data_IF_539879302816
#
_entry.id   IF_539879302816
#
_cell.length_a   1.000
_cell.length_b   1.000
_cell.length_c   1.000
_cell.angle_alpha   90.00
_cell.angle_beta   90.00
_cell.angle_gamma   90.00
#
_symmetry.space_group_name_H-M   'P 1'
#
loop_
_entity.id
_entity.type
_entity.pdbx_description
1 polymer ?
#
# COMPACT_ATOMS: atom_id res chain seq x y z
N UNK A 1 3.88 32.93 25.43
CA UNK A 1 4.14 31.30 26.56
C UNK A 1 3.31 30.17 25.97
N UNK A 2 2.14 29.77 25.72
CA UNK A 2 1.49 28.57 25.78
C UNK A 2 1.74 27.89 24.58
N UNK A 3 2.18 28.07 23.09
CA UNK A 3 3.23 27.44 22.29
C UNK A 3 4.14 27.09 22.63
N UNK A 4 5.08 27.63 23.20
CA UNK A 4 6.14 27.45 23.93
C UNK A 4 5.97 26.41 24.99
N UNK A 5 5.01 26.31 25.46
CA UNK A 5 5.04 25.28 26.69
C UNK A 5 4.82 23.99 26.26
N UNK A 6 3.69 23.80 25.34
CA UNK A 6 3.30 23.29 24.54
C UNK A 6 4.35 22.10 23.70
N UNK A 7 5.08 23.14 22.82
CA UNK A 7 6.63 22.23 22.31
C UNK A 7 7.28 21.61 23.02
N UNK A 8 7.45 22.18 24.05
CA UNK A 8 9.02 22.15 25.17
C UNK A 8 8.13 20.77 25.83
N UNK A 9 6.92 20.90 26.41
CA UNK A 9 6.64 19.53 26.86
C UNK A 9 6.44 18.35 26.21
N UNK A 10 6.20 18.33 24.64
CA UNK A 10 5.84 17.63 23.77
C UNK A 10 7.13 16.94 23.53
N UNK A 11 8.24 17.51 23.30
CA UNK A 11 9.61 17.48 22.94
C UNK A 11 10.38 16.59 24.16
N UNK A 12 9.90 16.98 25.19
CA UNK A 12 10.49 16.66 26.67
C UNK A 12 9.98 14.92 26.93
N UNK A 13 8.91 14.79 26.45
CA UNK A 13 7.59 13.70 26.55
C UNK A 13 7.78 12.36 25.54
N UNK A 14 8.92 12.87 24.26
CA UNK A 14 9.10 12.37 23.00
C UNK A 14 10.43 11.69 23.46
N UNK A 15 11.12 12.40 24.11
CA UNK A 15 12.79 12.37 24.54
C UNK A 15 12.58 11.35 25.67
N UNK A 16 11.68 11.55 26.72
CA UNK A 16 11.52 10.33 27.56
C UNK A 16 11.43 8.77 27.00
N UNK A 17 10.32 9.01 26.40
CA UNK A 17 9.56 7.91 25.72
C UNK A 17 11.01 7.31 24.56
N UNK A 18 11.33 7.69 23.97
CA UNK A 18 12.70 7.34 23.20
C UNK A 18 13.84 6.92 24.28
N UNK A 19 14.39 7.20 25.84
CA UNK A 19 14.92 7.04 26.31
C UNK A 19 14.61 5.37 27.22
N UNK A 20 13.25 5.71 27.48
CA UNK A 20 12.68 4.84 28.15
C UNK A 20 12.75 2.94 27.42
N UNK A 21 12.66 3.40 26.27
CA UNK A 21 12.69 2.07 25.04
C UNK A 21 13.84 2.00 24.72
N UNK A 22 15.48 1.68 25.07
CA UNK A 22 16.61 2.02 24.53
C UNK A 22 16.82 0.77 24.25
N UNK A 23 16.01 -0.03 25.30
CA UNK A 23 16.45 -1.86 25.06
C UNK A 23 16.18 -2.12 23.77
N UNK A 24 16.68 -1.69 22.73
CA UNK A 24 16.21 -2.67 21.60
C UNK A 24 16.66 -3.95 21.48
N UNK A 25 15.81 -4.65 21.46
CA UNK A 25 15.95 -6.35 21.76
C UNK A 25 16.34 -6.64 20.31
N UNK A 26 17.72 -7.20 21.14
CA UNK A 26 19.06 -7.49 19.66
C UNK A 26 18.60 -8.81 19.05
N UNK A 27 17.14 -9.83 19.52
CA UNK A 27 17.08 -10.63 18.78
C UNK A 27 15.78 -9.64 17.64
N UNK A 28 14.98 -8.68 17.72
CA UNK A 28 14.47 -7.75 16.74
C UNK A 28 15.34 -7.01 16.01
N UNK A 29 16.17 -6.48 16.00
CA UNK A 29 17.48 -5.75 15.53
C UNK A 29 17.91 -7.17 14.90
N UNK A 30 18.28 -8.46 14.91
CA UNK A 30 18.58 -9.40 13.70
C UNK A 30 18.13 -9.64 12.90
N UNK A 31 16.41 -9.91 13.25
CA UNK A 31 15.22 -9.97 12.50
C UNK A 31 15.16 -9.20 11.51
N UNK A 32 14.97 -7.70 11.65
CA UNK A 32 14.60 -6.70 11.00
C UNK A 32 15.80 -6.47 9.86
N UNK A 33 17.10 -7.27 10.21
CA UNK A 33 18.45 -6.93 9.53
C UNK A 33 18.38 -8.30 8.37
N UNK A 34 17.82 -9.56 8.61
CA UNK A 34 17.68 -10.42 8.00
C UNK A 34 16.46 -10.24 7.03
N UNK A 35 15.22 -9.10 7.41
CA UNK A 35 14.13 -9.31 6.43
C UNK A 35 15.04 -8.01 5.35
N UNK A 36 16.05 -7.23 5.67
CA UNK A 36 16.25 -6.24 4.87
C UNK A 36 17.11 -6.77 4.29
N UNK A 37 18.14 -7.84 4.04
CA UNK A 37 18.76 -9.16 3.06
C UNK A 37 17.94 -9.63 2.26
N UNK A 38 16.94 -9.92 2.67
CA UNK A 38 16.00 -11.15 1.59
C UNK A 38 15.11 -10.13 1.14
N UNK A 39 15.09 -9.05 0.99
CA UNK A 39 14.08 -8.37 0.39
C UNK A 39 15.25 -7.94 -0.66
N UNK A 40 16.19 -7.06 -0.13
CA UNK A 40 17.56 -7.26 -1.49
C UNK A 40 17.61 -7.69 -2.11
N UNK A 41 17.95 -9.33 -1.64
CA UNK A 41 17.96 -10.93 -2.11
C UNK A 41 16.78 -11.16 -3.47
N UNK A 42 15.53 -10.74 -3.07
CA UNK A 42 14.49 -11.15 -3.74
C UNK A 42 14.56 -9.51 -4.80
N UNK A 43 14.88 -8.54 -4.65
CA UNK A 43 14.82 -7.64 -6.17
C UNK A 43 16.13 -8.30 -7.13
N UNK A 44 17.14 -8.59 -6.29
CA UNK A 44 18.52 -9.52 -7.00
C UNK A 44 17.68 -10.65 -7.89
N UNK A 45 17.34 -11.39 -7.03
CA UNK A 45 16.73 -12.37 -7.92
C UNK A 45 16.20 -12.43 -8.88
N UNK A 46 14.99 -11.54 -8.86
CA UNK A 46 14.14 -10.91 -10.27
C UNK A 46 14.73 -11.02 -11.83
N UNK A 47 16.21 -10.21 -11.61
CA UNK A 47 17.34 -9.78 -12.29
C UNK A 47 18.35 -10.99 -12.81
N UNK A 48 18.03 -11.99 -11.65
CA UNK A 48 18.73 -13.50 -12.11
C UNK A 48 17.65 -14.39 -12.85
N UNK A 49 16.74 -14.73 -13.24
CA UNK A 49 15.66 -15.08 -13.67
C UNK A 49 16.27 -16.43 -15.26
N UNK A 50 16.54 -17.58 -15.05
CA UNK A 50 16.59 -18.25 -16.34
C UNK A 50 16.22 -17.46 -17.42
N UNK A 51 14.60 -17.29 -17.38
CA UNK A 51 14.15 -17.01 -18.46
C UNK A 51 14.12 -15.43 -18.94
N UNK A 52 14.86 -15.17 -20.21
CA UNK A 52 15.19 -13.80 -20.74
C UNK A 52 14.09 -12.65 -20.57
N UNK A 53 13.08 -13.17 -21.09
CA UNK A 53 11.69 -12.70 -21.74
C UNK A 53 11.02 -11.86 -20.49
N UNK A 54 10.96 -13.09 -19.60
CA UNK A 54 10.02 -12.87 -17.66
C UNK A 54 10.94 -11.79 -17.29
N UNK A 55 12.30 -12.18 -17.02
CA UNK A 55 13.19 -11.19 -16.78
C UNK A 55 13.21 -9.32 -16.88
N UNK A 56 13.11 -9.30 -18.30
CA UNK A 56 12.90 -8.23 -18.91
C UNK A 56 12.10 -7.49 -18.35
N UNK A 57 10.59 -7.66 -18.74
CA UNK A 57 9.05 -7.29 -18.51
C UNK A 57 9.01 -7.37 -17.14
N UNK A 58 9.35 -8.12 -16.49
CA UNK A 58 9.02 -7.86 -14.47
C UNK A 58 10.19 -6.70 -14.36
N UNK A 59 11.44 -6.96 -14.77
CA UNK A 59 11.92 -5.62 -14.38
C UNK A 59 12.42 -4.25 -14.78
N UNK A 60 12.05 -4.29 -15.98
CA UNK A 60 11.38 -3.20 -16.38
C UNK A 60 10.24 -2.33 -15.58
N UNK A 61 9.07 -2.99 -15.46
CA UNK A 61 7.87 -2.98 -14.77
C UNK A 61 8.14 -2.52 -13.41
N UNK A 62 9.20 -3.53 -12.51
CA UNK A 62 9.38 -2.75 -11.29
C UNK A 62 10.30 -1.55 -11.07
N UNK A 63 11.77 -1.22 -12.18
CA UNK A 63 12.09 0.15 -12.27
C UNK A 63 11.54 1.36 -12.36
N UNK A 64 10.08 0.94 -13.27
CA UNK A 64 9.62 2.25 -13.79
C UNK A 64 8.51 2.47 -12.42
N UNK A 65 8.03 1.65 -11.89
CA UNK A 65 6.88 1.41 -10.81
C UNK A 65 7.70 2.27 -9.60
N UNK A 66 8.95 2.18 -9.26
CA UNK A 66 9.65 2.70 -8.55
C UNK A 66 10.21 4.34 -8.99
N UNK A 67 10.45 4.23 -10.47
CA UNK A 67 10.64 5.68 -10.66
C UNK A 67 9.29 6.50 -10.58
N UNK A 68 7.99 5.97 -11.18
CA UNK A 68 6.62 6.47 -11.05
C UNK A 68 6.85 7.34 -9.52
N UNK A 69 6.95 6.16 -8.66
CA UNK A 69 6.41 6.48 -7.04
C UNK A 69 7.52 7.66 -6.62
N UNK A 70 8.53 7.60 -6.80
CA UNK A 70 9.52 8.56 -6.51
C UNK A 70 9.09 10.08 -7.01
N UNK A 71 8.96 9.86 -8.41
CA UNK A 71 8.26 11.27 -8.50
C UNK A 71 6.76 11.55 -8.20
N UNK A 72 5.74 10.95 -7.68
CA UNK A 72 4.72 11.16 -7.37
C UNK A 72 4.91 11.52 -5.68
N UNK A 73 5.86 10.66 -4.96
CA UNK A 73 5.58 11.57 -3.50
C UNK A 73 6.38 12.64 -3.53
N UNK A 74 7.42 13.01 -4.51
CA UNK A 74 8.12 14.11 -4.63
C UNK A 74 7.55 15.30 -5.14
N UNK A 75 6.37 15.01 -6.33
CA UNK A 75 5.85 15.88 -6.52
C UNK A 75 4.39 16.49 -5.48
N UNK A 76 3.78 15.19 -4.38
CA UNK A 76 3.22 15.49 -3.54
C UNK A 76 3.28 16.56 -2.63
N UNK A 77 4.64 16.14 -1.98
CA UNK A 77 5.57 16.76 -1.18
C UNK A 77 6.16 18.15 -1.71
N UNK A 78 6.27 18.52 -3.07
CA UNK A 78 6.59 19.61 -3.20
C UNK A 78 5.49 20.24 -3.17
N UNK A 79 4.42 20.21 -3.50
CA UNK A 79 3.04 20.89 -4.17
C UNK A 79 2.00 21.39 -2.55
N UNK A 80 1.84 20.18 -1.62
CA UNK A 80 1.37 20.16 -0.88
C UNK A 80 1.74 19.86 0.47
N UNK A 81 2.76 20.09 1.15
CA UNK A 81 3.48 20.23 2.08
C UNK A 81 3.99 21.78 2.46
N UNK A 82 3.43 22.28 3.10
CA UNK A 82 3.67 23.85 3.06
C UNK A 82 4.68 24.20 4.32
N UNK A 83 6.17 23.98 4.66
CA UNK A 83 6.34 24.43 5.90
C UNK A 83 6.92 26.14 6.48
N UNK A 84 6.07 26.70 5.98
CA UNK A 84 5.76 28.49 5.73
C UNK A 84 6.42 29.20 7.77
N UNK A 85 7.59 28.46 7.73
CA UNK A 85 8.19 29.14 9.11
C UNK A 85 9.83 28.94 9.38
N UNK A 86 9.83 28.33 8.08
CA UNK A 86 11.92 28.12 7.59
C UNK A 86 12.13 28.97 6.45
N UNK A 87 13.42 29.11 6.17
CA UNK A 87 14.30 29.57 5.27
C UNK A 87 13.65 29.13 4.05
N UNK A 88 14.30 29.51 2.81
CA UNK A 88 13.39 28.46 1.56
C UNK A 88 14.30 27.65 1.33
N UNK A 89 16.25 27.63 1.68
CA UNK A 89 16.94 26.63 1.54
C UNK A 89 16.82 25.82 2.63
N UNK A 90 16.37 26.22 4.03
CA UNK A 90 16.24 24.50 4.52
C UNK A 90 14.69 23.69 4.66
N UNK A 91 13.77 24.57 4.53
CA UNK A 91 12.87 24.18 3.61
C UNK A 91 12.56 23.12 2.80
N UNK A 92 13.41 23.68 1.14
CA UNK A 92 13.77 22.95 0.49
C UNK A 92 14.73 20.98 0.87
N UNK A 93 15.74 21.50 1.70
CA UNK A 93 15.84 20.28 2.51
C UNK A 93 15.46 19.71 2.54
N UNK A 94 14.40 20.10 4.13
CA UNK A 94 13.67 19.15 4.50
C UNK A 94 12.54 18.46 3.88
N UNK A 95 11.92 19.09 2.96
CA UNK A 95 11.18 18.44 2.03
C UNK A 95 12.22 17.10 1.05
N UNK A 96 13.47 17.66 0.89
CA UNK A 96 14.13 16.15 -0.24
C UNK A 96 14.43 15.34 0.77
N UNK A 97 14.27 15.27 2.16
CA UNK A 97 14.78 14.38 3.19
C UNK A 97 13.88 13.77 3.54
N UNK A 98 12.09 14.49 3.58
CA UNK A 98 11.39 13.75 3.56
C UNK A 98 10.68 12.56 2.24
N UNK A 99 10.48 13.28 1.62
CA UNK A 99 10.62 12.54 -0.33
C UNK A 99 11.57 11.42 0.38
N UNK A 100 13.01 11.10 0.42
CA UNK A 100 13.71 10.48 0.31
C UNK A 100 13.35 9.15 1.34
N UNK A 101 12.83 9.65 2.97
CA UNK A 101 12.26 8.34 4.05
C UNK A 101 11.09 8.42 3.67
N UNK A 102 10.20 8.35 2.75
CA UNK A 102 8.79 8.08 2.35
C UNK A 102 9.19 7.11 1.54
N UNK A 103 9.92 7.65 0.06
CA UNK A 103 10.56 6.33 -1.05
C UNK A 103 11.09 5.51 -0.67
N UNK A 104 11.81 5.25 0.45
CA UNK A 104 12.86 4.36 1.13
C UNK A 104 11.25 3.54 1.99
N UNK A 105 10.74 4.00 2.28
CA UNK A 105 9.41 2.91 3.00
C UNK A 105 8.75 2.32 1.74
N UNK A 106 8.20 3.32 0.84
CA UNK A 106 7.47 2.66 -0.32
C UNK A 106 8.49 1.28 -0.90
N UNK A 107 9.69 1.11 -1.16
CA UNK A 107 10.29 0.22 -1.82
C UNK A 107 11.12 -0.76 -0.74
N UNK A 108 10.68 -0.44 -0.07
CA UNK A 108 10.87 -1.92 1.31
C UNK A 108 9.34 -2.74 1.49
N UNK A 109 8.23 -1.89 1.51
CA UNK A 109 7.19 -2.40 1.46
C UNK A 109 6.78 -3.09 0.12
N UNK A 110 6.79 -2.97 -0.51
CA UNK A 110 6.86 -3.40 -2.05
C UNK A 110 7.75 -4.77 -2.10
N UNK A 111 9.23 -4.31 -1.71
CA UNK A 111 9.94 -5.15 -1.28
C UNK A 111 9.12 -6.57 -0.91
N UNK A 112 9.19 -6.57 0.73
CA UNK A 112 8.85 -6.98 1.11
C UNK A 112 7.43 -7.93 0.59
N UNK A 113 6.30 -7.53 0.16
CA UNK A 113 5.46 -8.17 -0.81
C UNK A 113 6.25 -9.06 -1.74
N UNK A 114 6.80 -8.56 -2.29
CA UNK A 114 7.46 -9.44 -3.27
C UNK A 114 8.24 -10.63 -3.13
N UNK A 115 9.10 -10.65 -1.60
CA UNK A 115 9.38 -11.58 -0.96
C UNK A 115 8.29 -12.33 -0.33
N UNK A 116 7.58 -11.94 0.47
CA UNK A 116 6.72 -12.89 0.46
C UNK A 116 5.76 -13.66 0.00
N UNK A 117 5.48 -13.21 -1.76
CA UNK A 117 4.73 -13.71 -2.69
C UNK A 117 5.69 -14.51 -3.35
N UNK A 118 7.06 -14.81 -3.25
CA UNK A 118 8.18 -15.91 -3.74
C UNK A 118 7.81 -16.69 -2.90
N UNK A 119 8.12 -16.45 -1.65
CA UNK A 119 8.12 -17.22 -0.16
C UNK A 119 6.80 -17.97 -0.85
N UNK A 120 5.43 -17.95 -0.74
CA UNK A 120 4.25 -18.36 -0.50
C UNK A 120 4.48 -19.16 -1.87
N UNK A 121 4.93 -18.55 -3.08
CA UNK A 121 4.53 -19.53 -4.74
C UNK A 121 5.68 -21.00 -4.42
N UNK A 122 6.71 -20.43 -3.90
CA UNK A 122 7.36 -21.83 -3.35
C UNK A 122 6.96 -22.48 -2.53
N UNK A 123 6.09 -22.35 -1.70
CA UNK A 123 5.35 -23.37 -1.29
C UNK A 123 3.77 -24.41 -1.50
N UNK A 124 3.82 -23.34 -2.52
CA UNK A 124 2.42 -23.63 -3.22
C UNK A 124 2.43 -24.78 -4.58
N UNK A 125 3.93 -24.82 -4.94
CA UNK A 125 4.06 -25.59 -5.86
C UNK A 125 3.93 -27.05 -5.60
N UNK A 126 2.99 -27.74 -4.96
CA UNK A 126 1.59 -28.66 -5.56
C UNK A 126 0.87 -28.65 -6.00
N UNK A 127 0.01 -27.32 -6.16
CA UNK A 127 -0.81 -26.60 -7.15
C UNK A 127 -0.31 -26.05 -7.86
N UNK A 128 -1.49 -26.64 -9.32
CA UNK A 128 -1.06 -26.21 -10.56
C UNK A 128 -1.05 -24.72 -11.15
N UNK A 129 -1.55 -23.98 -10.44
CA UNK A 129 -1.63 -22.68 -11.22
C UNK A 129 -1.33 -21.10 -10.21
N UNK A 130 -0.31 -20.16 -11.34
CA UNK A 130 -0.18 -18.98 -10.99
C UNK A 130 1.03 -18.19 -10.46
N UNK A 131 1.46 -17.35 -11.24
CA UNK A 131 3.08 -16.31 -10.63
C UNK A 131 2.11 -15.33 -9.89
N UNK A 132 2.27 -15.40 -8.85
CA UNK A 132 1.55 -14.56 -7.66
C UNK A 132 2.55 -13.21 -8.00
N UNK A 133 3.90 -13.40 -8.15
CA UNK A 133 4.44 -12.31 -8.17
C UNK A 133 4.50 -11.62 -9.49
N UNK A 134 4.06 -11.81 -10.13
CA UNK A 134 3.89 -10.91 -11.18
C UNK A 134 2.52 -10.24 -11.22
N UNK A 135 1.87 -11.05 -11.08
CA UNK A 135 0.18 -10.40 -10.57
C UNK A 135 0.29 -8.89 -9.42
N UNK A 136 1.64 -9.07 -8.50
CA UNK A 136 1.56 -8.41 -7.67
C UNK A 136 2.40 -6.71 -8.49
N UNK A 137 3.50 -7.10 -9.02
CA UNK A 137 4.30 -6.80 -10.20
C UNK A 137 3.32 -5.64 -10.73
N UNK A 138 2.84 -6.32 -11.17
CA UNK A 138 1.60 -5.49 -12.15
C UNK A 138 0.58 -4.80 -11.51
N UNK A 139 -0.01 -5.05 -10.57
CA UNK A 139 -1.02 -3.80 -9.60
C UNK A 139 0.16 -2.79 -9.37
N UNK A 140 1.29 -3.23 -8.52
CA UNK A 140 2.17 -1.92 -7.74
C UNK A 140 2.58 -0.94 -9.53
N UNK A 141 3.10 -1.54 -10.46
CA UNK A 141 3.37 -0.87 -11.47
C UNK A 141 1.67 -0.14 -11.95
N UNK A 142 0.91 -0.58 -12.14
CA UNK A 142 -0.26 -0.16 -12.70
C UNK A 142 -0.85 1.39 -11.43
N UNK A 143 -0.93 0.96 -10.20
CA UNK A 143 -1.14 1.84 -8.61
C UNK A 143 -0.37 3.13 -8.85
N UNK A 144 0.84 2.84 -9.01
CA UNK A 144 1.96 3.57 -8.76
C UNK A 144 2.15 4.90 -10.45
N UNK A 145 2.00 4.07 -11.44
CA UNK A 145 1.78 4.72 -12.66
C UNK A 145 0.40 5.77 -12.54
N UNK A 146 -0.51 5.19 -12.65
CA UNK A 146 -1.60 5.91 -12.11
C UNK A 146 -1.85 7.22 -11.42
N UNK A 147 -1.73 6.55 -9.97
CA UNK A 147 -1.17 7.72 -9.03
C UNK A 147 -0.36 8.84 -9.61
N UNK A 148 0.96 8.50 -10.22
CA UNK A 148 2.08 9.68 -10.78
C UNK A 148 1.02 10.43 -11.88
N UNK A 149 0.39 9.67 -12.63
CA UNK A 149 -0.48 10.44 -13.86
C UNK A 149 -1.36 11.74 -12.80
N UNK A 150 -2.18 11.09 -11.99
CA UNK A 150 -3.52 11.75 -11.01
C UNK A 150 -3.09 13.43 -10.54
N UNK A 151 -1.26 13.04 -10.18
CA UNK A 151 -0.92 14.23 -9.45
C UNK A 151 -0.05 14.97 -10.19
N UNK A 152 0.67 14.64 -11.66
CA UNK A 152 1.64 15.65 -12.26
C UNK A 152 0.19 15.88 -13.49
N UNK A 153 -0.57 14.99 -13.98
CA UNK A 153 -1.17 14.95 -15.25
C UNK A 153 -2.78 15.14 -15.54
N UNK A 154 -3.65 16.01 -14.27
CA UNK A 154 -4.78 15.38 -14.11
C UNK A 154 -5.58 15.39 -14.49
N UNK A 155 -5.54 16.44 -16.20
CA UNK A 155 -6.18 16.33 -17.25
C UNK A 155 -6.07 15.26 -18.12
N UNK A 156 -5.44 14.77 -18.18
CA UNK A 156 -5.02 13.49 -18.72
C UNK A 156 -5.58 12.49 -18.58
N UNK A 157 -5.20 12.79 -16.81
CA UNK A 157 -6.21 11.35 -16.23
C UNK A 157 -7.72 11.55 -15.94
N UNK A 158 -8.09 12.27 -16.00
CA UNK A 158 -9.80 13.29 -16.69
C UNK A 158 -10.44 12.53 -18.45
N UNK A 159 -8.87 12.92 -18.79
CA UNK A 159 -10.08 12.89 -20.49
C UNK A 159 -9.92 11.20 -20.49
N UNK A 160 -8.71 10.43 -20.05
CA UNK A 160 -8.64 8.92 -20.55
C UNK A 160 -9.62 8.01 -19.68
N UNK A 161 -10.75 7.89 -19.01
CA UNK A 161 -11.43 7.80 -17.68
C UNK A 161 -11.98 6.15 -18.26
N UNK A 162 -11.99 5.91 -19.60
CA UNK A 162 -12.46 4.54 -20.29
C UNK A 162 -11.29 3.54 -19.99
N UNK A 163 -9.75 3.98 -20.55
CA UNK A 163 -8.64 3.14 -20.33
C UNK A 163 -8.60 3.47 -18.62
N UNK A 164 -8.95 4.09 -17.89
CA UNK A 164 -8.19 4.22 -16.89
C UNK A 164 -9.51 3.36 -15.83
N UNK A 165 -10.74 3.30 -16.42
CA UNK A 165 -11.58 2.42 -15.41
C UNK A 165 -11.61 1.08 -16.07
N UNK A 166 -10.81 0.42 -16.73
CA UNK A 166 -10.39 -0.70 -17.30
C UNK A 166 -9.12 -1.36 -16.49
N UNK A 167 -8.05 -0.08 -16.92
CA UNK A 167 -6.84 -0.12 -16.22
C UNK A 167 -7.00 -0.87 -14.88
N UNK A 168 -7.57 0.17 -14.08
CA UNK A 168 -8.51 -0.12 -12.53
C UNK A 168 -9.10 -1.13 -12.33
N UNK A 169 -9.81 -1.63 -12.79
CA UNK A 169 -10.82 -3.09 -13.11
C UNK A 169 -9.57 -4.41 -12.80
N UNK A 170 -8.90 -4.16 -14.17
CA UNK A 170 -7.70 -5.02 -13.89
C UNK A 170 -6.99 -5.17 -12.48
N UNK A 171 -6.35 -3.81 -12.05
CA UNK A 171 -5.72 -4.28 -11.22
C UNK A 171 -6.09 -4.33 -9.93
N UNK A 172 -7.59 -4.23 -10.05
CA UNK A 172 -8.52 -4.51 -8.71
C UNK A 172 -8.47 -6.05 -8.77
N UNK A 173 -9.23 -6.61 -9.87
CA UNK A 173 -9.15 -8.06 -10.00
C UNK A 173 -7.50 -8.95 -9.59
N UNK A 174 -6.37 -7.86 -9.95
CA UNK A 174 -5.19 -8.60 -9.51
C UNK A 174 -4.98 -8.52 -8.21
N UNK A 175 -5.43 -7.69 -7.39
CA UNK A 175 -5.10 -7.58 -5.91
C UNK A 175 -6.17 -8.74 -5.28
N UNK A 176 -7.54 -9.08 -5.94
CA UNK A 176 -8.25 -9.67 -5.14
C UNK A 176 -7.88 -11.02 -4.89
N UNK A 177 -7.70 -11.17 -6.70
CA UNK A 177 -7.17 -12.52 -7.11
C UNK A 177 -5.94 -13.17 -6.14
N UNK A 178 -4.57 -12.52 -5.66
CA UNK A 178 -3.99 -12.26 -5.02
C UNK A 178 -4.41 -12.01 -3.36
N UNK A 179 -5.02 -11.60 -2.92
CA UNK A 179 -5.51 -11.90 -1.56
C UNK A 179 -6.34 -13.26 -1.59
N UNK A 180 -7.34 -13.61 -2.24
CA UNK A 180 -7.85 -14.71 -2.09
C UNK A 180 -6.83 -15.52 -2.17
N UNK A 181 -5.88 -15.71 -3.03
CA UNK A 181 -4.99 -17.03 -3.16
C UNK A 181 -4.24 -17.27 -1.91
N UNK A 182 -3.56 -16.02 -0.65
CA UNK A 182 -3.02 -15.69 -0.14
C UNK A 182 -3.99 -16.44 1.47
N UNK A 183 -5.15 -16.35 1.20
CA UNK A 183 -6.13 -16.43 2.45
C UNK A 183 -6.92 -17.84 2.32
N UNK A 184 -6.89 -18.56 1.02
CA UNK A 184 -7.96 -19.27 0.52
C UNK A 184 -6.90 -20.90 0.76
N UNK A 185 -5.62 -20.97 0.73
CA UNK A 185 -4.85 -21.59 1.10
C UNK A 185 -4.38 -22.05 2.22
N UNK A 186 -5.04 -22.14 3.61
CA UNK A 186 -5.25 -21.83 4.83
C UNK A 186 -4.12 -23.31 4.89
N UNK A 187 -4.40 -24.40 4.51
CA UNK A 187 -3.19 -25.73 4.87
C UNK A 187 -1.62 -25.31 4.23
N UNK A 188 -1.39 -24.35 3.61
CA UNK A 188 -0.25 -23.84 3.22
C UNK A 188 0.53 -22.85 4.18
N UNK A 189 -0.19 -21.65 4.95
CA UNK A 189 -0.46 -21.67 6.00
C UNK A 189 -0.04 -22.25 7.35
N UNK A 190 -0.38 -23.85 7.73
CA UNK A 190 0.13 -24.70 8.15
C UNK A 190 1.33 -25.16 8.20
N UNK A 191 1.95 -25.27 7.13
CA UNK A 191 3.66 -25.62 7.18
C UNK A 191 4.20 -24.23 7.32
N UNK A 192 3.97 -23.07 6.81
CA UNK A 192 5.05 -21.85 7.67
C UNK A 192 4.32 -21.55 9.00
N UNK A 193 3.63 -22.23 9.74
CA UNK A 193 3.31 -22.24 11.02
C UNK A 193 4.33 -22.63 11.96
N UNK A 194 4.78 -23.65 11.65
CA UNK A 194 6.29 -24.62 11.87
C UNK A 194 7.50 -23.51 11.87
N UNK A 195 7.19 -22.45 11.21
CA UNK A 195 8.17 -21.28 11.60
C UNK A 195 8.00 -20.14 12.28
N UNK A 196 8.33 -19.96 13.39
CA UNK A 196 8.43 -19.19 14.59
C UNK A 196 8.06 -17.67 14.40
N UNK A 197 7.60 -18.09 12.92
CA UNK A 197 7.55 -16.14 12.18
C UNK A 197 6.88 -16.02 11.33
N UNK A 198 5.90 -17.30 11.02
CA UNK A 198 4.87 -17.31 9.80
C UNK A 198 3.55 -15.88 9.63
N UNK A 199 3.39 -16.45 10.90
CA UNK A 199 1.50 -15.68 11.10
C UNK A 199 2.09 -13.84 11.40
N UNK A 200 3.29 -13.21 11.29
CA UNK A 200 3.45 -12.12 11.56
C UNK A 200 3.80 -11.41 10.36
N UNK A 201 4.51 -12.36 9.33
CA UNK A 201 4.50 -12.29 8.25
C UNK A 201 3.02 -12.35 6.71
N UNK A 202 2.45 -12.96 7.39
CA UNK A 202 1.25 -13.09 6.40
C UNK A 202 0.04 -12.02 7.71
N UNK A 203 -0.02 -11.64 8.36
CA UNK A 203 -0.56 -10.27 8.40
C UNK A 203 0.05 -9.20 7.90
N UNK A 204 1.38 -9.01 8.01
CA UNK A 204 2.02 -7.68 7.41
C UNK A 204 1.60 -7.74 5.72
N UNK A 205 1.45 -8.58 5.01
CA UNK A 205 1.29 -8.55 3.81
C UNK A 205 -0.64 -8.57 2.97
N UNK A 206 -1.46 -8.93 4.49
CA UNK A 206 -2.33 -9.04 4.32
C UNK A 206 -2.76 -7.31 4.61
N UNK A 207 -2.25 -6.35 5.04
CA UNK A 207 -2.18 -5.46 5.84
C UNK A 207 -1.95 -4.53 4.38
N UNK A 208 -0.83 -4.92 3.81
CA UNK A 208 0.16 -4.54 2.43
C UNK A 208 -1.05 -4.89 1.26
N UNK A 209 -1.29 -5.66 0.94
CA UNK A 209 -2.44 -5.76 0.08
C UNK A 209 -3.69 -5.22 0.38
N UNK A 210 -4.02 -4.93 1.16
CA UNK A 210 -5.45 -3.82 1.98
C UNK A 210 -4.96 -2.55 1.49
N UNK A 211 -4.14 -1.87 2.05
CA UNK A 211 -3.54 -0.92 1.62
C UNK A 211 -3.59 -0.50 -0.08
N UNK A 212 -2.89 -1.47 -0.54
CA UNK A 212 -3.38 -1.49 -2.34
C UNK A 212 -4.38 -1.36 -2.93
N UNK A 213 -5.19 -2.06 -2.21
CA UNK A 213 -6.93 -2.10 -2.73
C UNK A 213 -8.05 -1.00 -2.59
N UNK A 214 -7.25 0.08 -1.55
CA UNK A 214 -7.82 1.19 -0.77
C UNK A 214 -7.54 2.18 -1.91
N UNK A 215 -5.86 1.67 -2.17
CA UNK A 215 -5.31 3.10 -3.27
C UNK A 215 -6.11 2.56 -4.45
N UNK A 216 -6.14 1.42 -4.80
CA UNK A 216 -7.10 1.24 -6.10
C UNK A 216 -8.25 1.76 -6.47
N UNK A 217 -9.14 1.46 -5.34
CA UNK A 217 -10.47 2.00 -5.31
C UNK A 217 -10.23 3.24 -5.20
N UNK A 218 -9.46 4.32 -4.72
CA UNK A 218 -9.32 5.81 -4.15
C UNK A 218 -9.53 6.17 -6.16
N UNK A 219 -8.66 5.05 -6.73
CA UNK A 219 -8.22 6.06 -8.41
C UNK A 219 -9.37 5.62 -8.96
N UNK A 220 -10.16 4.80 -8.92
CA UNK A 220 -11.59 4.59 -9.26
C UNK A 220 -12.46 5.49 -8.79
N UNK A 221 -12.51 5.85 -7.83
CA UNK A 221 -13.30 7.20 -7.18
C UNK A 221 -12.98 8.72 -7.89
N UNK A 222 -11.72 8.77 -7.94
CA UNK A 222 -11.07 9.92 -9.17
C UNK A 222 -11.13 9.75 -9.88
N UNK A 223 -11.47 8.85 -10.98
CA UNK A 223 -11.85 8.92 -12.48
C UNK A 223 -13.14 8.81 -13.01
N UNK A 224 -14.26 8.63 -11.88
CA UNK A 224 -15.33 8.75 -11.86
C UNK A 224 -16.04 10.15 -11.93
N UNK A 225 -15.41 10.52 -10.37
CA UNK A 225 -15.40 11.74 -10.65
C UNK A 225 -14.43 13.36 -11.11
N UNK A 226 -14.44 12.83 -12.09
CA UNK A 226 -13.44 13.32 -13.23
C UNK A 226 -14.13 13.05 -14.70
N UNK A 227 -14.88 12.11 -14.83
CA UNK A 227 -16.17 11.75 -15.90
C UNK A 227 -17.34 12.69 -15.35
N UNK A 228 -18.23 12.61 -14.27
CA UNK A 228 -19.29 12.96 -14.14
C UNK A 228 -19.37 14.08 -13.28
N UNK A 229 -19.85 15.19 -13.53
CA UNK A 229 -19.73 16.71 -12.65
C UNK A 229 -20.64 15.97 -11.49
N UNK A 230 -20.02 16.39 -10.15
CA UNK A 230 -20.92 16.07 -8.55
C UNK A 230 -21.54 14.57 -8.70
N UNK A 231 -20.55 13.96 -8.98
CA UNK A 231 -20.87 12.34 -8.70
C UNK A 231 -20.07 12.08 -7.33
N UNK A 232 -19.60 12.68 -6.76
CA UNK A 232 -19.43 12.78 -5.06
C UNK A 232 -19.62 13.99 -4.63
N UNK A 233 -21.32 14.43 -3.98
CA UNK A 233 -21.53 15.54 -3.46
C UNK A 233 -20.80 15.61 -2.37
N UNK A 234 -20.13 17.07 -2.58
CA UNK A 234 -19.32 17.90 -1.30
C UNK A 234 -17.94 17.23 -1.51
N UNK A 235 -17.42 16.72 -2.24
CA UNK A 235 -15.79 16.48 -2.08
C UNK A 235 -15.63 17.78 -3.32
N UNK A 236 -14.20 18.13 -3.11
CA UNK A 236 -13.72 19.61 -3.52
C UNK A 236 -12.28 19.20 -3.87
N UNK A 237 -11.86 18.47 -3.26
CA UNK A 237 -10.32 17.86 -3.56
C UNK A 237 -10.18 16.35 -3.28
N UNK A 238 -9.33 16.02 -4.10
CA UNK A 238 -8.64 14.85 -4.68
C UNK A 238 -8.48 13.86 -2.96
N UNK A 239 -8.18 15.01 -2.20
CA UNK A 239 -8.23 14.38 -0.73
C UNK A 239 -9.60 13.74 -0.08
N UNK A 240 -10.53 14.67 -0.36
CA UNK A 240 -12.05 14.43 0.11
C UNK A 240 -12.30 13.11 -0.47
N UNK A 241 -12.08 12.64 -1.56
CA UNK A 241 -12.06 11.35 -2.34
C UNK A 241 -11.55 10.69 -1.78
N UNK A 242 -10.22 10.62 -1.56
CA UNK A 242 -9.76 9.60 -0.54
C UNK A 242 -10.13 9.24 0.82
N UNK A 243 -10.51 10.50 1.46
CA UNK A 243 -11.20 10.78 2.62
C UNK A 243 -12.57 9.59 2.89
N UNK A 244 -13.24 10.25 1.51
CA UNK A 244 -15.37 8.95 1.08
C UNK A 244 -14.82 7.39 0.96
N UNK A 245 -13.26 7.17 0.30
CA UNK A 245 -12.81 6.18 -0.05
C UNK A 245 -12.53 5.41 1.59
N UNK A 246 -11.63 5.72 2.09
CA UNK A 246 -11.60 5.37 3.32
C UNK A 246 -12.77 4.72 4.34
N UNK A 247 -13.23 6.35 4.66
CA UNK A 247 -14.46 6.11 5.76
C UNK A 247 -16.08 4.82 5.22
N UNK A 248 -15.57 4.32 4.02
CA UNK A 248 -16.54 4.02 3.29
C UNK A 248 -16.11 2.07 3.54
N UNK A 249 -14.97 2.23 2.81
CA UNK A 249 -14.34 0.62 3.38
C UNK A 249 -14.05 0.36 4.34
N UNK A 250 -13.83 1.24 5.33
CA UNK A 250 -13.64 0.93 7.04
C UNK A 250 -14.96 1.35 7.45
N UNK A 251 -16.34 0.96 6.96
CA UNK A 251 -17.69 1.12 7.30
C UNK A 251 -17.97 2.00 8.23
N UNK A 252 -17.66 3.20 8.62
CA UNK A 252 -17.60 4.26 9.17
C UNK A 252 -19.09 4.81 8.05
N UNK A 253 -18.97 5.33 6.94
CA UNK A 253 -19.97 5.96 5.91
C UNK A 253 -20.54 7.42 7.62
N UNK A 254 -19.33 8.43 7.73
CA UNK A 254 -20.48 9.76 8.39
C UNK A 254 -21.51 10.21 7.35
N UNK A 255 -21.37 10.34 5.99
CA UNK A 255 -22.66 10.55 5.27
C UNK A 255 -22.28 12.05 4.44
N UNK A 256 -21.11 12.71 4.60
CA UNK A 256 -21.05 13.91 4.80
C UNK A 256 -20.43 14.07 3.28
N UNK A 257 -20.18 12.62 2.34
CA UNK A 257 -19.34 12.87 1.31
C UNK A 257 -20.82 11.69 0.33
N UNK A 258 -21.82 12.51 -0.48
CA UNK A 258 -22.66 11.43 -1.22
C UNK A 258 -22.36 11.47 -2.70
N UNK A 259 -22.14 9.69 -2.77
CA UNK A 259 -21.99 9.39 -4.09
C UNK A 259 -24.10 9.70 -5.09
N UNK A 260 -23.59 10.40 -6.33
CA UNK A 260 -25.18 10.83 -6.71
C UNK A 260 -25.51 10.25 -7.61
N UNK A 261 -24.04 10.02 -8.62
CA UNK A 261 -24.29 9.34 -9.90
C UNK A 261 -24.71 7.86 -9.85
N UNK A 262 -25.08 7.18 -11.01
CA UNK A 262 -25.17 5.26 -10.74
C UNK A 262 -23.67 5.05 -11.05
N UNK A 263 -22.64 5.83 -11.74
CA UNK A 263 -21.56 5.02 -11.64
C UNK A 263 -20.66 5.24 -10.32
N UNK A 264 -21.15 6.27 -9.18
CA UNK A 264 -20.26 6.47 -8.15
C UNK A 264 -21.44 6.05 -7.31
N UNK A 265 -22.28 5.13 -7.31
CA UNK A 265 -23.01 4.39 -6.49
C UNK A 265 -22.79 3.05 -7.01
N UNK A 266 -22.42 2.66 -7.66
CA UNK A 266 -21.49 1.79 -7.91
C UNK A 266 -20.48 1.32 -7.39
N UNK A 267 -19.69 2.11 -7.76
CA UNK A 267 -18.43 2.02 -6.99
C UNK A 267 -18.33 2.71 -5.34
N UNK A 268 -19.27 3.05 -5.24
CA UNK A 268 -19.60 2.71 -3.20
C UNK A 268 -20.08 1.17 -3.16
N UNK A 269 -21.16 0.75 -3.99
CA UNK A 269 -21.10 -0.72 -3.84
C UNK A 269 -19.85 -1.86 -3.65
N UNK A 270 -18.91 -1.61 -4.80
CA UNK A 270 -17.75 -1.86 -4.92
C UNK A 270 -16.80 -2.01 -3.80
N UNK A 271 -16.72 -0.84 -3.01
CA UNK A 271 -15.83 -0.20 -1.64
C UNK A 271 -16.59 -1.52 -0.81
N UNK A 272 -18.17 -1.17 -0.27
CA UNK A 272 -18.52 -1.70 0.40
C UNK A 272 -18.65 -3.13 0.07
N UNK A 273 -18.59 -3.97 -0.60
CA UNK A 273 -18.60 -5.13 -0.73
C UNK A 273 -16.93 -5.73 -0.39
N UNK A 274 -15.89 -4.95 -0.93
CA UNK A 274 -14.76 -5.43 -0.84
C UNK A 274 -14.15 -5.10 0.50
N UNK A 275 -14.68 -3.94 1.13
CA UNK A 275 -14.66 -4.02 2.63
C UNK A 275 -15.03 -4.99 3.88
N UNK A 276 -16.25 -5.50 3.15
CA UNK A 276 -16.86 -6.98 4.22
C UNK A 276 -15.82 -7.72 4.18
N UNK A 277 -15.20 -8.63 3.22
CA UNK A 277 -14.44 -9.15 2.49
C UNK A 277 -13.32 -9.01 3.19
N UNK A 278 -12.67 -7.92 2.86
CA UNK A 278 -10.94 -7.46 3.23
C UNK A 278 -11.40 -7.41 5.17
N UNK A 279 -11.98 -6.63 5.68
CA UNK A 279 -12.12 -6.99 6.93
C UNK A 279 -12.50 -8.19 7.83
N UNK A 280 -13.13 -8.78 7.52
CA UNK A 280 -13.59 -10.70 7.90
C UNK A 280 -11.79 -11.36 7.71
N UNK A 281 -11.33 -11.01 6.75
CA UNK A 281 -10.62 -11.92 6.53
C UNK A 281 -9.34 -11.95 7.19
N UNK A 282 -9.17 -10.19 7.71
CA UNK A 282 -8.11 -8.91 8.42
C UNK A 282 -8.18 -9.94 9.87
N UNK A 283 -9.23 -9.59 10.06
CA UNK A 283 -9.87 -10.13 11.59
C UNK A 283 -10.06 -11.53 11.87
N UNK A 284 -10.01 -12.80 10.68
CA UNK A 284 -9.48 -13.98 11.18
C UNK A 284 -7.99 -14.33 11.17
N UNK A 285 -7.10 -13.27 10.34
CA UNK A 285 -5.97 -13.81 10.55
C UNK A 285 -5.20 -13.25 12.00
N UNK A 286 -5.93 -12.16 12.46
CA UNK A 286 -5.45 -11.41 13.91
C UNK A 286 -5.78 -12.25 14.68
N UNK A 287 -7.43 -13.33 14.91
CA UNK A 287 -7.61 -14.22 15.59
C UNK A 287 -7.06 -15.30 16.06
N UNK A 288 -6.32 -15.96 14.50
CA UNK A 288 -5.54 -17.08 14.41
C UNK A 288 -4.34 -16.86 15.09
N UNK A 289 -3.74 -15.87 15.41
CA UNK A 289 -2.81 -15.17 16.09
C UNK A 289 -2.83 -15.20 17.49
N UNK A 290 -3.45 -14.87 17.97
CA UNK A 290 -4.08 -14.90 19.35
C UNK A 290 -4.28 -15.98 19.84
N UNK A 291 -4.87 -16.61 18.83
CA UNK A 291 -5.21 -18.59 19.61
C UNK A 291 -3.90 -19.27 19.91
N UNK A 292 -3.21 -18.88 18.92
CA UNK A 292 -1.47 -19.59 19.09
C UNK A 292 -0.94 -19.02 19.97
N UNK A 293 -0.78 -17.68 20.49
CA UNK A 293 -0.24 -17.42 21.65
C UNK A 293 -0.66 -17.99 22.84
N UNK A 294 -2.03 -17.82 23.16
CA UNK A 294 -2.83 -18.19 24.30
C UNK A 294 -2.77 -20.19 24.33
N UNK A 295 -2.01 -20.60 23.64
CA UNK A 295 -1.73 -21.97 23.44
C UNK A 295 -0.44 -22.63 23.95
N UNK A 296 0.74 -21.46 24.01
CA UNK A 296 2.10 -21.81 24.07
C UNK A 296 1.98 -20.88 25.90
#
# INVERSE_FOLDING_TARGET
MGRFIITVVTILTFIVLIARNRKIDKHLKKRVTSTFKAINKTYIEIFKQKQILSRLIQGALLIFAEVSSFVGIYTTITKHLELGTLSGGVEFLLKGIITIICFIIVHYSIGYMLYLSLKIQSFINTVEHKNLKVDFILSYFMISTYLTILILFPKEFTDNVVIGLLGMGVCYYLNIKTLITIIANPYNIKSMKKEDNGYSRIIIASILILLMLIINLYLIVCLINGLEKEAFLNAKTNFDLFYYTVITFTTIGYGDIIPTTVLAEIASMLISVTSVVCLSVFLSSVLSYKDELSND
#
